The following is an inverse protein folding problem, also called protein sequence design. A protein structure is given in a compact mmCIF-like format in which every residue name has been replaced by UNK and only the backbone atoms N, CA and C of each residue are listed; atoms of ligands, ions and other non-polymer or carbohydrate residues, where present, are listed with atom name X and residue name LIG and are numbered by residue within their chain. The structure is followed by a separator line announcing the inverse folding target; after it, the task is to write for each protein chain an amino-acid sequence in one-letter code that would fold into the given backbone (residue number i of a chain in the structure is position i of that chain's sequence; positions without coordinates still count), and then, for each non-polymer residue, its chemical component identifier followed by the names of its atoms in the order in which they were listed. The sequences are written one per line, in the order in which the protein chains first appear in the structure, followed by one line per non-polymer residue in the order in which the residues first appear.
data_IF_314645937445
#
_entry.id   IF_314645937445
#
_cell.length_a   1.000
_cell.length_b   1.000
_cell.length_c   1.000
_cell.angle_alpha   90.00
_cell.angle_beta   90.00
_cell.angle_gamma   90.00
#
_symmetry.space_group_name_H-M   'P 1'
#
loop_
_entity.id
_entity.type
_entity.pdbx_description
1 polymer ?
#
# COMPACT_ATOMS: atom_id res chain seq x y z
N UNK A 1 -23.35 10.35 7.95
CA UNK A 1 -21.90 10.78 7.12
C UNK A 1 -21.54 9.25 6.56
N UNK A 2 -20.97 8.89 5.89
CA UNK A 2 -20.29 7.71 5.37
C UNK A 2 -18.71 7.78 4.84
N UNK A 3 -18.08 8.65 4.58
CA UNK A 3 -16.28 8.70 3.92
C UNK A 3 -15.48 9.07 5.51
N UNK A 4 -14.28 8.38 5.35
CA UNK A 4 -13.02 8.57 6.06
C UNK A 4 -12.77 9.60 6.60
N UNK A 5 -12.22 10.28 4.72
CA UNK A 5 -11.80 11.88 5.51
C UNK A 5 -12.66 12.54 6.32
N UNK A 6 -14.03 12.77 5.90
CA UNK A 6 -15.21 14.05 7.15
C UNK A 6 -15.13 13.71 8.34
N UNK A 7 -15.31 11.81 8.36
CA UNK A 7 -15.47 11.64 9.75
C UNK A 7 -13.89 11.14 10.65
N UNK A 8 -12.72 11.98 10.02
CA UNK A 8 -11.73 11.92 10.71
C UNK A 8 -10.97 13.09 10.70
N UNK A 9 -11.51 14.15 10.51
CA UNK A 9 -11.26 15.14 10.24
C UNK A 9 -12.41 16.47 11.02
N UNK A 10 -13.29 15.98 10.88
CA UNK A 10 -14.78 16.81 11.57
C UNK A 10 -14.95 16.59 13.37
N UNK A 11 -14.80 17.93 13.64
CA UNK A 11 -14.66 18.15 15.02
C UNK A 11 -16.17 18.31 15.68
N UNK A 12 -17.15 18.17 14.61
CA UNK A 12 -18.60 18.28 15.42
C UNK A 12 -19.37 18.12 14.47
N UNK A 13 -20.04 16.60 14.80
CA UNK A 13 -20.70 15.69 14.26
C UNK A 13 -22.22 16.34 14.84
N UNK A 14 -22.86 17.38 15.25
CA UNK A 14 -24.17 17.82 15.35
C UNK A 14 -24.84 17.49 13.89
N UNK A 15 -25.88 17.14 14.04
CA UNK A 15 -26.83 17.01 13.26
C UNK A 15 -26.50 15.15 12.24
N UNK A 16 -25.56 14.73 13.09
CA UNK A 16 -25.18 13.37 12.16
C UNK A 16 -26.06 12.62 12.90
N UNK A 17 -27.08 11.87 12.57
CA UNK A 17 -27.64 10.81 12.88
C UNK A 17 -26.75 9.87 12.95
N UNK A 18 -25.58 9.03 11.93
CA UNK A 18 -24.49 7.91 12.02
C UNK A 18 -23.71 8.28 10.83
N UNK A 19 -22.35 7.54 11.69
CA UNK A 19 -21.24 7.51 10.85
C UNK A 19 -20.88 6.16 10.55
N UNK A 20 -20.39 6.21 8.96
CA UNK A 20 -19.86 4.69 8.80
C UNK A 20 -18.75 5.12 8.01
N UNK A 21 -17.42 5.45 8.57
CA UNK A 21 -16.70 5.44 7.99
C UNK A 21 -15.85 3.87 7.31
N UNK A 22 -15.41 3.89 6.58
CA UNK A 22 -14.87 2.34 6.31
C UNK A 22 -13.73 2.20 6.32
N UNK A 23 -12.45 3.14 5.80
CA UNK A 23 -11.13 2.89 5.18
C UNK A 23 -10.61 3.32 7.09
N UNK A 24 -10.94 3.85 7.95
CA UNK A 24 -10.50 4.59 9.25
C UNK A 24 -9.55 3.38 9.87
N UNK A 25 -10.22 1.87 9.95
CA UNK A 25 -9.43 0.81 10.42
C UNK A 25 -8.22 0.51 9.92
N UNK A 26 -8.13 1.23 8.62
CA UNK A 26 -6.38 0.43 7.96
C UNK A 26 -5.84 1.97 7.32
N UNK A 27 -6.37 2.85 6.84
CA UNK A 27 -5.95 3.85 6.19
C UNK A 27 -5.55 3.39 5.31
N UNK A 28 -4.61 4.16 4.20
CA UNK A 28 -4.05 3.87 2.61
C UNK A 28 -2.98 5.34 2.63
N UNK A 29 -2.58 5.02 1.14
CA UNK A 29 -1.56 5.96 0.65
C UNK A 29 -2.48 7.05 0.21
N UNK A 30 -3.86 6.78 -0.32
CA UNK A 30 -4.78 7.78 -0.62
C UNK A 30 -5.10 8.70 0.77
N UNK A 31 -5.55 8.11 1.84
CA UNK A 31 -5.80 8.66 3.11
C UNK A 31 -4.85 9.37 3.37
N UNK A 32 -3.43 9.24 3.49
CA UNK A 32 -2.29 10.02 3.86
C UNK A 32 -2.06 11.32 2.85
N UNK A 33 -2.14 10.86 1.52
CA UNK A 33 -2.23 12.11 0.57
C UNK A 33 -3.00 13.16 0.54
N UNK A 34 -4.05 12.65 1.25
CA UNK A 34 -5.73 13.56 1.51
C UNK A 34 -4.93 14.57 2.89
N UNK A 35 -4.18 14.53 3.96
CA UNK A 35 -3.81 14.41 5.06
C UNK A 35 -4.59 14.10 6.22
N UNK A 36 -5.75 12.94 6.23
CA UNK A 36 -6.00 12.65 7.28
C UNK A 36 -5.14 11.67 8.00
N UNK A 37 -4.25 11.12 7.76
CA UNK A 37 -3.08 10.63 8.96
C UNK A 37 -1.90 10.41 8.26
N UNK A 38 -1.18 9.93 8.78
CA UNK A 38 0.48 9.89 8.39
C UNK A 38 0.51 8.40 8.01
N UNK A 39 1.64 7.92 7.28
CA UNK A 39 2.47 6.54 7.08
C UNK A 39 1.99 5.43 7.94
N UNK A 40 2.48 5.89 9.21
CA UNK A 40 2.71 5.22 10.17
C UNK A 40 1.52 4.64 10.49
N UNK A 41 0.32 5.24 10.40
CA UNK A 41 -0.97 5.00 10.98
C UNK A 41 -1.67 3.76 10.09
N UNK A 42 -0.91 3.95 8.58
CA UNK A 42 -1.21 2.74 7.82
C UNK A 42 -1.38 1.13 8.52
N UNK A 43 -2.43 0.35 8.95
CA UNK A 43 -1.86 -1.00 9.63
C UNK A 43 -2.16 -2.03 8.36
N UNK A 44 -2.56 -1.74 7.05
CA UNK A 44 -2.09 -2.75 6.03
C UNK A 44 -1.16 -2.63 5.21
N UNK A 45 -0.38 -4.06 4.81
CA UNK A 45 0.86 -3.86 3.84
C UNK A 45 0.34 -4.99 2.97
N UNK A 46 0.72 -5.12 2.12
CA UNK A 46 1.35 -6.18 1.19
C UNK A 46 2.61 -6.88 1.43
N UNK A 47 2.90 -8.18 1.52
CA UNK A 47 3.80 -8.25 1.69
C UNK A 47 4.42 -9.20 0.25
N UNK A 48 5.46 -8.63 -0.66
CA UNK A 48 5.27 -9.37 -2.43
C UNK A 48 7.04 -9.70 -2.32
N UNK A 49 7.36 -11.26 -2.90
CA UNK A 49 8.47 -11.71 -3.27
C UNK A 49 8.87 -10.82 -4.77
N UNK A 50 10.29 -10.56 -4.58
CA UNK A 50 10.72 -9.96 -5.79
C UNK A 50 11.11 -11.37 -6.70
N UNK A 51 10.46 -10.75 -8.42
CA UNK A 51 10.96 -12.18 -9.08
C UNK A 51 12.19 -11.95 -9.82
N UNK A 52 12.24 -10.81 -10.05
CA UNK A 52 12.97 -9.96 -11.07
C UNK A 52 14.05 -8.37 -10.92
N UNK A 53 14.92 -8.21 -11.34
CA UNK A 53 15.85 -7.00 -11.14
C UNK A 53 16.53 -6.56 -12.34
N UNK A 54 16.13 -5.59 -12.90
CA UNK A 54 17.09 -4.65 -14.29
C UNK A 54 17.53 -3.28 -13.81
N UNK A 55 18.62 -3.49 -13.07
CA UNK A 55 19.00 -2.04 -12.86
C UNK A 55 19.67 -1.27 -13.74
N UNK A 56 19.84 -1.92 -15.27
CA UNK A 56 19.85 -0.75 -16.63
C UNK A 56 18.76 0.11 -16.76
N UNK A 57 17.21 -0.60 -15.94
CA UNK A 57 15.88 0.53 -16.31
C UNK A 57 15.48 1.11 -14.90
N UNK A 58 16.51 0.83 -13.50
CA UNK A 58 15.93 0.93 -12.14
C UNK A 58 14.78 0.63 -12.07
N UNK A 59 14.93 -0.69 -12.18
CA UNK A 59 13.40 -1.55 -12.00
C UNK A 59 13.85 -2.76 -11.33
N UNK A 60 12.28 -3.21 -10.49
CA UNK A 60 12.07 -4.65 -9.52
C UNK A 60 11.18 -4.92 -9.97
N UNK A 61 11.01 -6.21 -10.18
CA UNK A 61 9.79 -6.74 -10.43
C UNK A 61 9.72 -7.48 -9.10
N UNK A 62 7.59 -7.58 -9.01
CA UNK A 62 7.52 -8.32 -7.61
C UNK A 62 5.49 -8.86 -8.21
N UNK A 63 5.74 -10.09 -7.85
CA UNK A 63 4.89 -10.61 -7.96
C UNK A 63 3.59 -10.18 -6.56
N UNK A 64 3.02 -8.85 -7.37
CA UNK A 64 1.79 -8.28 -6.40
C UNK A 64 1.47 -6.94 -7.76
N UNK A 65 0.78 -7.65 -8.36
CA UNK A 65 -0.17 -6.92 -9.17
C UNK A 65 -1.40 -6.51 -9.36
N UNK A 66 -2.45 -6.74 -9.97
CA UNK A 66 -3.75 -5.77 -10.31
C UNK A 66 -5.05 -6.74 -9.24
N UNK A 67 -4.52 -7.91 -9.29
CA UNK A 67 -5.24 -9.50 -8.40
C UNK A 67 -5.26 -9.17 -6.90
N UNK A 68 -4.15 -8.38 -6.57
CA UNK A 68 -3.36 -7.84 -5.01
C UNK A 68 -3.71 -6.52 -5.19
N UNK A 69 -3.99 -5.93 -5.63
CA UNK A 69 -3.41 -4.12 -5.29
C UNK A 69 -4.98 -3.36 -5.64
N UNK A 70 -5.93 -3.97 -6.66
CA UNK A 70 -6.73 -3.06 -7.50
C UNK A 70 -5.97 -2.65 -8.67
N UNK A 71 -7.06 -1.76 -9.25
CA UNK A 71 -6.03 -0.70 -10.15
C UNK A 71 -6.28 0.79 -9.64
N UNK A 72 -6.20 1.11 -8.36
CA UNK A 72 -6.66 2.55 -8.05
C UNK A 72 -5.24 2.85 -8.18
N UNK A 73 -5.01 4.32 -8.30
CA UNK A 73 -3.71 4.78 -7.70
C UNK A 73 -3.95 6.28 -8.08
N UNK A 74 -2.60 6.69 -7.06
CA UNK A 74 -2.78 8.48 -7.02
C UNK A 74 -1.53 8.54 -7.85
N UNK A 75 -1.39 10.46 -8.14
CA UNK A 75 -0.07 10.79 -8.31
C UNK A 75 1.15 11.01 -7.56
N UNK A 76 1.90 10.73 -7.86
CA UNK A 76 3.09 11.24 -7.02
C UNK A 76 3.83 12.70 -7.28
N UNK A 77 4.79 13.27 -6.64
CA UNK A 77 4.83 14.32 -6.65
C UNK A 77 5.43 15.10 -8.11
N UNK A 78 5.67 14.34 -9.15
CA UNK A 78 6.00 13.98 -10.54
C UNK A 78 4.71 13.80 -11.47
N UNK A 79 3.34 13.91 -10.75
CA UNK A 79 2.22 13.49 -11.57
C UNK A 79 1.82 12.26 -12.25
N UNK A 80 3.19 11.44 -12.28
CA UNK A 80 3.20 9.99 -12.69
C UNK A 80 1.97 9.27 -11.93
N UNK A 81 1.70 8.35 -12.33
CA UNK A 81 0.99 7.28 -11.61
C UNK A 81 1.65 6.40 -10.42
N UNK A 82 0.78 6.35 -9.55
CA UNK A 82 1.79 5.25 -8.59
C UNK A 82 0.60 4.23 -7.75
N UNK A 83 0.83 3.03 -7.71
CA UNK A 83 -0.16 2.25 -7.00
C UNK A 83 0.28 1.95 -5.60
N UNK A 84 1.59 2.58 -4.87
CA UNK A 84 1.68 1.94 -4.00
C UNK A 84 3.02 2.67 -3.31
N UNK A 85 3.63 2.42 -2.24
CA UNK A 85 4.82 3.21 -1.40
C UNK A 85 5.37 1.93 -1.02
N UNK A 86 6.70 1.77 -1.11
CA UNK A 86 7.74 0.66 -0.90
C UNK A 86 8.48 0.93 0.78
N UNK A 87 7.93 0.11 1.38
CA UNK A 87 8.73 -0.03 2.57
C UNK A 87 10.09 -1.21 2.07
N UNK A 88 10.61 -1.34 2.45
CA UNK A 88 12.35 -2.31 2.78
C UNK A 88 12.61 -2.48 4.13
N UNK A 89 12.99 -3.97 4.43
CA UNK A 89 13.73 -4.40 5.83
C UNK A 89 15.40 -3.51 5.78
N UNK A 90 15.86 -2.64 6.34
CA UNK A 90 16.99 -2.68 6.32
C UNK A 90 17.73 -2.50 7.90
N UNK A 91 18.13 -3.61 8.67
CA UNK A 91 18.96 -4.65 8.92
C UNK A 91 18.34 -4.59 10.32
N UNK A 92 16.73 -5.04 9.93
CA UNK A 92 15.76 -5.48 11.09
C UNK A 92 14.84 -4.18 11.17
N UNK A 93 14.99 -3.03 10.53
CA UNK A 93 13.99 -1.98 10.77
C UNK A 93 13.36 -1.91 9.47
N UNK A 94 11.94 -1.69 9.63
CA UNK A 94 11.23 -0.98 7.97
C UNK A 94 11.20 0.66 7.65
N UNK A 95 11.91 0.81 6.65
CA UNK A 95 12.46 2.13 6.25
C UNK A 95 11.66 2.15 5.14
N UNK A 96 10.47 3.10 5.30
CA UNK A 96 9.48 3.83 4.04
C UNK A 96 10.58 4.89 2.81
N UNK A 97 10.98 4.12 2.24
CA UNK A 97 11.39 4.66 1.00
C UNK A 97 10.71 6.05 0.42
N UNK A 98 11.57 7.12 -0.07
CA UNK A 98 11.23 8.64 -0.41
C UNK A 98 10.34 8.41 -1.87
N UNK A 99 9.75 9.39 -2.00
CA UNK A 99 8.84 9.19 -3.01
C UNK A 99 9.31 9.17 -4.81
N UNK A 100 10.68 8.90 -4.72
CA UNK A 100 11.21 8.36 -6.29
C UNK A 100 11.26 6.86 -6.36
N UNK A 101 10.82 6.05 -5.24
CA UNK A 101 11.11 4.87 -5.37
C UNK A 101 9.04 4.56 -4.71
N UNK A 102 8.54 3.71 -6.01
CA UNK A 102 7.40 3.16 -5.81
C UNK A 102 6.55 2.13 -6.99
N UNK A 103 5.69 1.67 -6.69
CA UNK A 103 5.15 0.58 -7.40
C UNK A 103 4.12 1.53 -8.88
N UNK A 104 5.37 1.56 -9.74
CA UNK A 104 5.03 2.29 -10.57
C UNK A 104 3.93 2.04 -12.08
N UNK A 105 4.00 0.35 -12.00
CA UNK A 105 3.17 -0.13 -12.88
C UNK A 105 3.07 -1.42 -12.47
N UNK A 106 1.48 -1.79 -12.75
CA UNK A 106 0.91 -3.52 -12.84
C UNK A 106 -0.01 -3.55 -13.43
N UNK A 107 0.65 -4.97 -13.96
CA UNK A 107 -0.18 -5.95 -14.59
C UNK A 107 -1.10 -6.99 -13.43
N UNK A 108 -1.83 -8.46 -13.76
CA UNK A 108 -2.45 -8.61 -13.63
C UNK A 108 -1.86 -9.52 -12.03
N UNK A 109 -0.54 -9.82 -12.36
CA UNK A 109 -0.42 -10.65 -11.24
C UNK A 109 1.29 -10.08 -10.98
N UNK A 110 1.83 -9.24 -11.69
CA UNK A 110 3.27 -8.43 -10.62
C UNK A 110 3.03 -7.11 -11.03
N UNK A 111 3.86 -6.67 -10.43
CA UNK A 111 4.13 -5.16 -9.92
C UNK A 111 5.79 -4.79 -10.73
N UNK A 112 5.89 -3.56 -11.08
CA UNK A 112 7.44 -3.13 -11.60
C UNK A 112 7.01 -1.67 -10.33
N UNK A 113 8.15 -2.13 -10.06
CA UNK A 113 8.94 -1.08 -8.82
C UNK A 113 9.46 -0.33 -9.37
N UNK A 114 9.54 1.25 -9.78
CA UNK A 114 10.56 2.43 -9.97
C UNK A 114 11.22 2.42 -8.91
N UNK A 115 12.54 2.65 -8.57
CA UNK A 115 13.60 2.62 -7.59
C UNK A 115 14.45 3.60 -7.98
N UNK A 116 15.60 4.30 -7.69
CA UNK A 116 16.58 5.35 -7.56
C UNK A 116 17.28 4.21 -7.47
N UNK A 117 18.59 4.39 -8.29
CA UNK A 117 19.64 3.72 -8.59
C UNK A 117 20.52 3.88 -7.27
N UNK A 118 20.38 4.40 -6.30
CA UNK A 118 21.20 4.02 -5.18
C UNK A 118 20.51 3.17 -4.45
N UNK A 119 19.36 3.05 -4.46
CA UNK A 119 18.48 1.72 -4.12
C UNK A 119 17.95 0.47 -4.54
N UNK A 120 18.87 0.31 -5.88
CA UNK A 120 18.41 -1.05 -6.62
C UNK A 120 19.45 -2.43 -6.28
N UNK A 121 20.36 -1.88 -5.24
CA UNK A 121 21.34 -2.86 -4.28
C UNK A 121 20.79 -3.15 -3.05
N UNK A 122 19.33 -2.51 -2.43
CA UNK A 122 18.69 -3.36 -1.77
C UNK A 122 17.51 -4.60 -1.95
N UNK A 123 17.26 -4.67 -3.30
CA UNK A 123 16.95 -5.56 -3.56
C UNK A 123 17.29 -6.56 -4.54
N UNK A 124 17.08 -7.77 -3.80
CA UNK A 124 17.71 -9.74 -4.91
C UNK A 124 16.62 -10.65 -5.09
N UNK A 125 16.26 -11.19 -5.83
CA UNK A 125 15.59 -11.92 -6.38
C UNK A 125 15.01 -13.36 -5.29
N UNK A 126 13.66 -13.04 -4.39
CA UNK A 126 13.22 -14.13 -3.48
C UNK A 126 13.46 -13.04 -2.67
N UNK A 127 13.85 -12.30 -2.68
CA UNK A 127 13.52 -10.76 -1.08
C UNK A 127 12.12 -10.78 -1.39
N UNK A 128 11.47 -10.29 0.51
CA UNK A 128 10.15 -10.29 0.21
C UNK A 128 10.31 -8.10 0.78
N UNK A 129 9.80 -7.91 -0.31
CA UNK A 129 9.33 -6.66 0.00
C UNK A 129 7.50 -5.97 0.16
N UNK A 130 7.75 -4.77 1.75
CA UNK A 130 6.55 -4.33 1.50
C UNK A 130 5.81 -3.37 0.88
N UNK A 131 4.77 -3.48 0.63
CA UNK A 131 3.60 -2.45 -0.26
C UNK A 131 3.01 -1.54 0.55
N UNK A 132 3.06 -0.07 0.57
CA UNK A 132 1.80 0.16 1.48
C UNK A 132 0.41 0.58 0.13
N UNK A 133 -0.56 -0.19 0.39
CA UNK A 133 -1.42 0.15 -0.73
C UNK A 133 -2.15 1.59 -1.16
N UNK A 134 -2.72 1.86 -2.25
CA UNK A 134 -3.29 3.04 -2.54
C UNK A 134 -4.43 3.01 -1.88
N UNK A 135 -5.02 2.20 -1.89
CA UNK A 135 -6.04 1.52 -1.41
C UNK A 135 -6.52 0.56 -1.01
N UNK A 136 -6.35 0.75 0.94
CA UNK A 136 -6.53 -1.17 1.04
C UNK A 136 -7.79 -1.81 1.66
N UNK A 137 -8.48 -1.23 1.30
CA UNK A 137 -9.84 -1.69 1.69
C UNK A 137 -9.90 -2.57 0.23
N UNK A 138 -9.71 -2.42 -0.85
CA UNK A 138 -10.01 -3.25 -2.00
C UNK A 138 -8.71 -4.60 -1.87
N UNK A 139 -7.43 -4.08 -1.48
CA UNK A 139 -6.32 -4.39 -1.24
C UNK A 139 -6.86 -5.92 -0.82
N UNK A 140 -7.51 -5.44 0.71
CA UNK A 140 -7.74 -6.38 1.67
C UNK A 140 -9.08 -7.46 1.35
N UNK A 141 -10.01 -6.99 0.57
CA UNK A 141 -11.05 -7.30 -0.44
C UNK A 141 -10.82 -8.21 -1.33
N UNK A 142 -9.66 -8.39 -2.05
CA UNK A 142 -8.91 -9.43 -2.65
C UNK A 142 -8.32 -10.29 -2.09
N UNK A 143 -7.55 -10.16 -0.91
CA UNK A 143 -6.74 -11.57 -0.61
C UNK A 143 -7.84 -12.27 0.39
N UNK A 144 -8.71 -11.27 0.95
CA UNK A 144 -9.77 -12.11 1.61
C UNK A 144 -9.30 -12.79 3.28
N UNK A 145 -7.94 -12.45 3.37
CA UNK A 145 -7.28 -12.60 5.03
C UNK A 145 -6.07 -12.06 5.36
N UNK A 146 -5.25 -12.15 6.69
CA UNK A 146 -4.87 -10.97 6.97
C UNK A 146 -3.76 -11.89 7.79
N UNK A 147 -2.68 -11.84 7.80
CA UNK A 147 -1.64 -12.16 8.95
C UNK A 147 -1.31 -11.34 9.77
N UNK A 148 -0.74 -11.27 11.00
CA UNK A 148 -1.05 -9.79 11.79
C UNK A 148 0.54 -9.95 11.57
N UNK A 149 1.60 -8.86 12.41
CA UNK A 149 2.67 -8.92 12.73
C UNK A 149 3.16 -9.97 13.80
N UNK A 150 2.51 -10.06 14.43
CA UNK A 150 2.17 -11.32 15.98
C UNK A 150 2.37 -12.85 15.03
N UNK A 151 1.46 -12.94 13.84
CA UNK A 151 1.54 -14.05 12.58
C UNK A 151 0.45 -14.45 13.09
N UNK A 152 -0.18 -14.32 13.76
CA UNK A 152 -2.34 -14.77 13.74
C UNK A 152 -2.80 -14.76 12.09
N UNK A 153 -3.55 -15.37 12.06
CA UNK A 153 -4.36 -15.56 10.46
C UNK A 153 -5.74 -15.23 11.33
N UNK A 154 -5.88 -13.95 10.17
CA UNK A 154 -7.59 -13.73 10.72
C UNK A 154 -8.38 -13.37 9.32
N UNK A 155 -9.26 -14.59 9.16
CA UNK A 155 -10.30 -14.81 7.84
C UNK A 155 -11.16 -13.40 7.98
N UNK A 156 -11.07 -12.90 6.37
CA UNK A 156 -12.58 -12.19 6.01
C UNK A 156 -13.29 -12.95 6.64
N UNK A 157 -14.81 -12.31 6.45
CA UNK A 157 -16.40 -12.64 6.63
C UNK A 157 -16.13 -13.25 4.63
N UNK A 158 -17.01 -14.26 4.61
CA UNK A 158 -16.99 -15.17 3.32
C UNK A 158 -18.09 -14.23 3.06
N UNK A 159 -17.90 -14.47 1.47
CA UNK A 159 -18.21 -13.79 0.34
C UNK A 159 -19.94 -14.28 0.05
N UNK A 160 -20.98 -14.07 0.41
CA UNK A 160 -21.86 -14.61 -0.25
C UNK A 160 -22.32 -14.35 -1.17
#
# INVERSE_FOLDING_TARGET
MGDTPSATICDNFAGVDEIRPGNFVFYDVMQQNLGVCSFDDIAVRMVCPVVAKHPSRNEVVIHGGAVHFSKDAVRNTDGKKMYGRIIINRNGEKVLLDTLNYLSRISQEHGILKVAQSQIGNFNIGDLVEILPVHSCLTANLMGHYITTDGEFIEMMPRF
#
